data_IF_208241058749
#
_entry.id   IF_208241058749
#
_cell.length_a   1.000
_cell.length_b   1.000
_cell.length_c   1.000
_cell.angle_alpha   90.00
_cell.angle_beta   90.00
_cell.angle_gamma   90.00
#
_symmetry.space_group_name_H-M   'P 1'
#
loop_
_entity.id
_entity.type
_entity.pdbx_description
1 polymer ?
#
# COMPACT_ATOMS: atom_id res chain seq x y z
N UNK A 1 -5.25 -10.25 -58.15
CA UNK A 1 -4.40 -10.37 -56.71
C UNK A 1 -5.26 -11.07 -55.40
N UNK A 2 -4.81 -12.00 -55.09
CA UNK A 2 -4.87 -12.43 -53.65
C UNK A 2 -5.72 -11.72 -52.40
N UNK A 3 -6.77 -11.39 -52.53
CA UNK A 3 -6.96 -10.46 -50.83
C UNK A 3 -7.07 -10.72 -49.91
N UNK A 4 -6.84 -12.57 -49.84
CA UNK A 4 -6.38 -13.00 -48.48
C UNK A 4 -5.58 -12.80 -47.72
N UNK A 5 -4.36 -12.67 -48.89
CA UNK A 5 -3.08 -11.68 -47.42
C UNK A 5 -2.91 -11.18 -47.12
N UNK A 6 -3.46 -9.63 -47.58
CA UNK A 6 -3.43 -8.41 -47.17
C UNK A 6 -4.75 -8.46 -45.73
N UNK A 7 -5.44 -9.04 -45.87
CA UNK A 7 -6.86 -9.24 -44.64
C UNK A 7 -6.19 -10.11 -43.63
N UNK A 8 -5.06 -10.83 -43.42
CA UNK A 8 -4.44 -11.39 -42.81
C UNK A 8 -3.36 -10.76 -41.59
N UNK A 9 -2.78 -10.05 -42.64
CA UNK A 9 -1.93 -9.18 -42.29
C UNK A 9 -2.35 -7.59 -41.21
N UNK A 10 -3.39 -7.12 -41.57
CA UNK A 10 -4.12 -6.23 -41.09
C UNK A 10 -4.72 -6.49 -39.84
N UNK A 11 -5.48 -7.57 -40.15
CA UNK A 11 -5.67 -8.86 -38.47
C UNK A 11 -4.85 -8.86 -37.53
N UNK A 12 -3.44 -9.19 -38.02
CA UNK A 12 -2.53 -9.36 -37.26
C UNK A 12 -1.94 -8.19 -36.48
N UNK A 13 -1.74 -6.83 -37.49
CA UNK A 13 -1.87 -5.78 -37.25
C UNK A 13 -2.62 -4.84 -35.60
N UNK A 14 -3.83 -5.43 -35.77
CA UNK A 14 -4.95 -5.07 -35.34
C UNK A 14 -4.64 -5.62 -33.97
N UNK A 15 -4.98 -7.12 -33.71
CA UNK A 15 -4.78 -7.31 -32.94
C UNK A 15 -3.06 -7.10 -31.84
N UNK A 16 -2.05 -6.77 -32.44
CA UNK A 16 -1.05 -6.43 -31.57
C UNK A 16 -1.18 -4.84 -31.49
N UNK A 17 -2.03 -4.03 -32.13
CA UNK A 17 -2.30 -3.02 -31.22
C UNK A 17 -3.15 -2.92 -30.20
N UNK A 18 -4.51 -3.67 -30.28
CA UNK A 18 -4.84 -4.21 -29.03
C UNK A 18 -4.23 -4.77 -27.88
N UNK A 19 -3.49 -5.57 -27.91
CA UNK A 19 -2.45 -6.17 -27.23
C UNK A 19 -1.60 -4.85 -26.93
N UNK A 20 -0.94 -4.12 -27.18
CA UNK A 20 -0.17 -3.46 -26.76
C UNK A 20 -1.24 -1.77 -25.87
N UNK A 21 -1.97 -1.44 -26.28
CA UNK A 21 -2.75 -0.67 -25.79
C UNK A 21 -3.41 -1.54 -24.54
N UNK A 22 -4.20 -2.76 -24.42
CA UNK A 22 -4.49 -3.30 -22.98
C UNK A 22 -3.33 -3.68 -22.07
N UNK A 23 -2.00 -3.78 -22.91
CA UNK A 23 -0.66 -3.87 -21.87
C UNK A 23 -0.44 -2.26 -21.48
N UNK A 24 -0.52 -1.23 -22.13
CA UNK A 24 0.06 0.23 -21.69
C UNK A 24 -1.32 0.62 -20.85
N UNK A 25 -2.48 0.59 -20.74
CA UNK A 25 -3.69 0.53 -19.92
C UNK A 25 -3.11 -0.38 -18.41
N UNK A 26 -2.58 -1.49 -18.60
CA UNK A 26 -2.44 -2.18 -17.55
C UNK A 26 -1.21 -1.60 -16.65
N UNK A 27 -0.14 -1.49 -17.42
CA UNK A 27 0.91 -0.81 -17.04
C UNK A 27 0.77 0.66 -16.61
N UNK A 28 -0.19 1.87 -17.15
CA UNK A 28 -0.50 2.45 -16.64
C UNK A 28 -1.34 2.23 -14.91
N UNK A 29 -1.99 1.55 -14.84
CA UNK A 29 -3.04 1.43 -13.70
C UNK A 29 -1.52 0.83 -12.58
N UNK A 30 -0.52 -0.16 -12.80
CA UNK A 30 0.16 -0.73 -12.13
C UNK A 30 1.17 0.56 -11.61
N UNK A 31 1.60 1.43 -12.20
CA UNK A 31 2.86 2.48 -12.04
C UNK A 31 1.77 3.71 -11.44
N UNK A 32 0.92 4.22 -11.79
CA UNK A 32 0.32 5.30 -11.29
C UNK A 32 -0.56 5.04 -10.25
N UNK A 33 -1.04 3.92 -9.87
CA UNK A 33 -2.02 3.76 -8.46
C UNK A 33 -0.85 3.60 -7.30
N UNK A 34 -1.63 4.12 -6.09
CA UNK A 34 -0.50 3.89 -5.13
C UNK A 34 -0.49 2.38 -4.75
N UNK A 35 0.77 2.08 -3.64
CA UNK A 35 0.89 0.90 -3.28
C UNK A 35 1.86 -0.54 -4.47
N UNK A 36 2.22 -1.08 -3.71
CA UNK A 36 3.30 -2.08 -4.11
C UNK A 36 2.96 -3.65 -4.49
N UNK A 37 3.87 -4.33 -5.37
CA UNK A 37 3.37 -5.53 -5.69
C UNK A 37 3.82 -6.52 -4.95
N UNK A 38 4.83 -6.48 -3.65
CA UNK A 38 4.85 -7.24 -2.88
C UNK A 38 4.73 -6.64 -1.43
N UNK A 39 4.83 -7.33 -0.30
CA UNK A 39 4.66 -7.14 1.05
C UNK A 39 5.85 -6.33 1.84
N UNK A 40 7.11 -7.43 0.99
CA UNK A 40 8.25 -6.77 1.23
C UNK A 40 8.50 -5.17 0.82
N UNK A 41 7.86 -5.03 -0.34
CA UNK A 41 8.07 -3.29 -0.52
C UNK A 41 7.42 -2.75 0.30
N UNK A 42 6.14 -3.26 0.52
CA UNK A 42 5.25 -1.73 1.18
C UNK A 42 6.12 -1.47 2.56
N UNK A 43 6.42 -3.23 3.19
CA UNK A 43 6.87 -2.64 4.53
C UNK A 43 8.42 -1.87 4.10
N UNK A 44 8.84 -2.06 3.48
CA UNK A 44 10.62 -1.45 2.98
C UNK A 44 10.09 0.25 2.91
N UNK A 45 9.32 0.25 1.94
CA UNK A 45 9.29 1.79 1.32
C UNK A 45 8.46 2.43 2.58
N UNK A 46 7.86 1.75 3.39
CA UNK A 46 7.29 2.59 4.92
C UNK A 46 8.29 2.83 5.85
N UNK A 47 9.46 2.15 5.99
CA UNK A 47 10.33 2.51 6.74
C UNK A 47 11.38 3.22 5.87
N UNK A 48 11.33 3.09 5.02
CA UNK A 48 12.28 4.73 3.91
C UNK A 48 10.95 5.90 3.99
N UNK A 49 9.87 6.01 4.16
CA UNK A 49 9.23 7.05 3.99
C UNK A 49 9.49 7.81 5.19
N UNK A 50 9.16 6.84 6.46
CA UNK A 50 9.52 7.43 7.79
C UNK A 50 11.39 8.16 7.56
N UNK A 51 12.24 7.59 7.60
CA UNK A 51 13.48 7.82 7.94
C UNK A 51 13.52 9.04 6.81
N UNK A 52 13.26 9.27 5.72
CA UNK A 52 13.03 10.14 4.71
C UNK A 52 12.07 11.53 4.83
N UNK A 53 11.55 11.04 5.92
CA UNK A 53 10.29 12.57 6.45
C UNK A 53 9.29 12.76 4.72
N UNK A 54 9.36 11.67 3.93
CA UNK A 54 8.43 11.68 2.79
C UNK A 54 7.74 11.28 2.64
N UNK A 55 6.75 12.72 3.05
CA UNK A 55 5.41 12.30 3.58
C UNK A 55 4.61 11.63 1.93
N UNK A 56 4.76 12.60 0.65
CA UNK A 56 3.92 11.39 -0.19
C UNK A 56 4.40 10.20 -0.70
N UNK A 57 5.45 9.48 -0.01
CA UNK A 57 5.51 8.33 -0.67
C UNK A 57 5.10 7.41 1.20
N UNK A 58 4.98 8.01 2.02
CA UNK A 58 4.22 7.91 3.54
C UNK A 58 2.95 7.60 2.97
N UNK A 59 1.63 8.66 2.29
CA UNK A 59 0.55 8.31 2.08
C UNK A 59 0.11 7.34 0.79
N UNK A 60 1.37 7.42 0.21
CA UNK A 60 1.14 6.11 -0.74
C UNK A 60 1.43 4.84 -0.72
N UNK A 61 2.40 4.37 0.25
CA UNK A 61 2.30 2.97 1.13
C UNK A 61 1.19 2.89 1.79
N UNK A 62 0.42 3.55 2.55
CA UNK A 62 -0.01 3.28 3.18
C UNK A 62 -1.70 3.44 3.35
N UNK A 63 -1.92 4.38 2.04
CA UNK A 63 -3.64 4.50 1.64
C UNK A 63 -3.66 4.28 0.38
N UNK A 64 -4.61 3.68 -0.49
CA UNK A 64 -5.44 4.05 -1.71
C UNK A 64 -5.06 5.38 -2.09
N UNK A 65 -5.09 5.57 -2.99
CA UNK A 65 -6.21 7.10 -3.66
C UNK A 65 -7.69 7.67 -3.18
N UNK A 66 -8.37 6.68 -3.34
CA UNK A 66 -9.66 6.59 -2.51
C UNK A 66 -10.45 7.06 -1.11
N UNK A 67 -9.12 6.33 -0.49
CA UNK A 67 -8.59 6.74 1.00
C UNK A 67 -7.83 7.99 1.45
N UNK A 68 -7.12 8.26 0.32
CA UNK A 68 -6.68 9.20 0.82
C UNK A 68 -7.27 10.48 0.51
N UNK A 69 -8.48 10.86 -0.45
CA UNK A 69 -9.27 11.85 -1.01
C UNK A 69 -10.79 11.92 0.20
N UNK A 70 -10.83 10.59 0.95
CA UNK A 70 -11.81 10.50 1.64
C UNK A 70 -11.53 10.89 3.35
N UNK A 71 -10.15 10.74 3.48
CA UNK A 71 -9.66 10.86 4.66
C UNK A 71 -10.59 11.74 6.03
N UNK A 72 -10.75 12.70 5.30
CA UNK A 72 -11.69 14.06 5.69
C UNK A 72 -12.71 13.55 6.55
N UNK A 73 -13.20 12.35 5.61
CA UNK A 73 -14.69 11.71 6.20
C UNK A 73 -14.65 11.27 8.31
N UNK A 74 -13.71 11.21 8.58
CA UNK A 74 -13.56 10.64 9.89
C UNK A 74 -14.10 11.41 10.67
N UNK A 75 -14.38 11.15 12.07
CA UNK A 75 -15.17 11.83 12.60
C UNK A 75 -14.47 12.87 13.39
N UNK A 76 -12.65 13.05 13.32
CA UNK A 76 -12.45 14.38 14.22
C UNK A 76 -12.64 15.40 12.84
N UNK A 77 -12.81 15.13 11.84
CA UNK A 77 -12.51 16.27 10.23
C UNK A 77 -11.23 16.53 9.73
N UNK A 78 -10.48 15.20 10.32
CA UNK A 78 -8.98 15.67 9.80
C UNK A 78 -8.57 15.22 8.37
N UNK A 79 -7.72 15.98 7.97
CA UNK A 79 -7.73 15.77 6.74
C UNK A 79 -5.76 14.72 6.48
N UNK A 80 -5.92 14.20 5.46
CA UNK A 80 -4.86 12.92 5.24
C UNK A 80 -3.44 13.64 6.03
N UNK A 81 -3.41 14.96 5.09
CA UNK A 81 -1.93 15.39 5.20
C UNK A 81 -1.26 15.67 6.79
N UNK A 82 -2.59 16.58 7.56
CA UNK A 82 -2.69 16.70 8.91
C UNK A 82 -2.70 15.21 9.69
N UNK A 83 -2.78 14.22 9.17
CA UNK A 83 -2.85 13.14 9.82
C UNK A 83 -1.33 12.30 9.66
N UNK A 84 -0.98 12.53 8.73
CA UNK A 84 0.44 12.35 8.30
C UNK A 84 1.51 12.88 9.43
N UNK A 85 1.24 14.23 9.47
CA UNK A 85 1.92 15.24 10.25
C UNK A 85 2.34 14.20 11.89
N UNK A 86 1.17 14.51 11.85
CA UNK A 86 0.46 13.73 13.80
C UNK A 86 1.15 12.39 13.67
N UNK A 87 1.00 11.71 12.39
CA UNK A 87 2.11 10.40 12.48
C UNK A 87 3.87 10.83 12.88
N UNK A 88 4.09 11.44 12.14
CA UNK A 88 5.71 11.90 12.23
C UNK A 88 6.22 12.57 12.97
N UNK A 89 5.47 13.25 13.38
CA UNK A 89 5.56 13.77 15.35
C UNK A 89 5.96 12.55 16.21
N UNK A 90 4.97 11.88 16.17
CA UNK A 90 5.28 10.44 16.83
C UNK A 90 6.46 9.65 16.79
N UNK A 91 7.19 9.41 15.30
CA UNK A 91 8.24 8.72 14.79
C UNK A 91 9.68 9.74 14.18
N UNK A 92 9.37 10.61 14.06
CA UNK A 92 10.88 11.82 13.65
C UNK A 92 12.03 11.13 15.07
N UNK A 93 12.61 11.15 14.38
CA UNK A 93 14.41 11.31 14.80
C UNK A 93 15.02 10.11 14.66
N UNK A 94 14.30 9.33 14.11
CA UNK A 94 14.61 7.99 14.32
C UNK A 94 14.63 7.17 12.63
N UNK A 95 15.93 7.04 12.39
CA UNK A 95 16.64 6.39 10.73
C UNK A 95 16.51 4.91 10.52
N UNK A 96 15.89 4.15 10.18
CA UNK A 96 15.42 2.75 9.82
C UNK A 96 16.12 1.76 8.98
N UNK A 97 17.34 0.99 8.83
CA UNK A 97 17.77 0.43 8.00
C UNK A 97 17.55 -1.11 8.75
N UNK A 98 18.03 -1.70 7.39
CA UNK A 98 18.04 -3.18 6.81
C UNK A 98 17.25 -3.94 7.65
N UNK A 99 15.52 -3.39 6.82
CA UNK A 99 14.28 -4.22 7.34
C UNK A 99 14.62 -5.53 6.46
N UNK A 100 14.27 -6.33 7.42
CA UNK A 100 14.50 -8.17 7.18
C UNK A 100 13.05 -8.77 8.30
N UNK A 101 12.12 -9.65 7.12
CA UNK A 101 11.24 -10.36 7.44
C UNK A 101 11.60 -10.94 7.62
N UNK A 102 11.22 -11.58 8.72
CA UNK A 102 11.12 -13.37 9.42
C UNK A 102 9.88 -13.89 9.06
N UNK A 103 8.87 -13.49 8.83
CA UNK A 103 7.67 -14.11 8.89
C UNK A 103 6.84 -13.06 8.37
N UNK A 104 5.63 -14.13 7.36
CA UNK A 104 4.77 -13.39 6.56
C UNK A 104 3.75 -14.67 7.24
N UNK A 105 2.10 -14.10 7.75
CA UNK A 105 1.29 -15.16 8.01
C UNK A 105 0.18 -14.27 7.46
N UNK A 106 -1.12 -15.31 6.22
CA UNK A 106 -1.89 -14.71 5.68
C UNK A 106 -3.02 -14.57 6.85
N UNK A 107 -3.63 -13.84 7.27
CA UNK A 107 -4.81 -13.67 8.05
C UNK A 107 -6.65 -13.97 7.58
N UNK A 108 -6.94 -14.51 8.33
CA UNK A 108 -8.40 -14.59 7.75
C UNK A 108 -9.43 -13.82 6.77
N UNK A 109 -10.43 -14.15 6.30
CA UNK A 109 -10.94 -13.33 5.56
C UNK A 109 -11.64 -12.33 6.29
N UNK A 110 -12.26 -13.19 7.28
CA UNK A 110 -12.81 -12.28 8.02
C UNK A 110 -12.37 -11.13 8.98
N UNK A 111 -11.02 -10.81 8.46
CA UNK A 111 -10.19 -9.35 9.07
C UNK A 111 -10.69 -8.62 7.87
N UNK A 112 -10.51 -8.88 6.76
CA UNK A 112 -10.57 -8.65 5.08
C UNK A 112 -12.22 -7.76 5.24
N UNK A 113 -12.85 -8.65 5.56
CA UNK A 113 -14.54 -8.09 5.54
C UNK A 113 -14.60 -6.94 6.88
N UNK A 114 -14.05 -7.54 7.95
CA UNK A 114 -14.22 -6.26 8.76
C UNK A 114 -13.15 -4.94 8.68
N UNK A 115 -11.98 -5.09 7.45
CA UNK A 115 -11.69 -3.54 7.34
C UNK A 115 -12.54 -3.10 6.29
N UNK A 116 -12.88 -3.38 5.88
CA UNK A 116 -13.43 -3.31 4.53
C UNK A 116 -15.11 -2.34 5.46
N UNK A 117 -15.72 -3.07 6.46
CA UNK A 117 -16.77 -2.39 7.11
C UNK A 117 -16.42 -1.06 8.08
N UNK A 118 -15.20 -1.04 8.52
CA UNK A 118 -15.26 -0.38 9.37
C UNK A 118 -14.19 1.32 8.72
N UNK A 119 -13.54 1.04 7.29
CA UNK A 119 -13.08 1.67 6.71
C UNK A 119 -14.06 2.39 5.69
N UNK A 120 -15.75 1.74 5.80
CA UNK A 120 -16.71 2.45 5.12
C UNK A 120 -17.45 3.06 6.22
N UNK A 121 -17.29 2.58 7.50
CA UNK A 121 -18.14 3.18 8.80
C UNK A 121 -17.08 4.84 9.35
N UNK A 122 -16.01 4.53 9.17
CA UNK A 122 -15.16 5.40 9.40
C UNK A 122 -14.83 6.98 8.13
N UNK A 123 -14.86 6.24 6.84
CA UNK A 123 -14.19 7.29 5.91
C UNK A 123 -15.10 7.29 4.88
N UNK A 124 -16.24 6.01 4.96
CA UNK A 124 -17.71 6.72 4.24
C UNK A 124 -16.97 6.00 2.52
N UNK A 125 -15.95 5.06 2.41
CA UNK A 125 -15.53 4.95 1.36
C UNK A 125 -15.75 3.35 1.54
N UNK A 126 -16.34 2.67 0.04
CA UNK A 126 -16.23 1.25 -0.36
C UNK A 126 -14.87 1.45 -0.80
N UNK A 127 -14.31 0.42 -0.14
CA UNK A 127 -12.67 -0.15 -0.23
C UNK A 127 -12.96 -1.97 -0.34
N UNK A 128 -12.27 -2.08 -1.50
CA UNK A 128 -12.51 -3.67 -1.34
C UNK A 128 -11.10 -4.24 -1.58
N UNK A 129 -11.25 -4.67 0.07
CA UNK A 129 -9.55 -5.67 0.77
C UNK A 129 -9.60 -7.08 0.24
N UNK A 130 -8.78 -7.38 -0.11
CA UNK A 130 -8.63 -9.16 -0.83
C UNK A 130 -7.90 -9.72 -0.15
N UNK A 131 -6.85 -9.18 0.98
CA UNK A 131 -6.34 -10.04 2.32
C UNK A 131 -5.57 -8.71 3.17
N UNK A 132 -5.41 -9.73 4.20
CA UNK A 132 -4.27 -8.97 5.11
C UNK A 132 -3.67 -9.57 5.48
N UNK A 133 -1.93 -9.33 5.98
CA UNK A 133 -0.86 -10.34 6.18
C UNK A 133 -0.42 -9.55 7.24
N UNK A 134 0.21 -10.53 8.21
CA UNK A 134 0.63 -10.43 9.76
C UNK A 134 2.24 -10.05 9.13
N UNK A 135 3.48 -9.06 9.66
CA UNK A 135 4.39 -9.64 8.75
C UNK A 135 5.41 -9.33 10.18
N UNK A 136 6.60 -10.35 10.71
CA UNK A 136 7.46 -10.01 11.46
C UNK A 136 8.15 -9.96 11.18
N UNK A 137 9.20 -8.80 11.67
CA UNK A 137 10.37 -8.10 10.71
C UNK A 137 11.61 -7.62 12.05
N UNK A 138 12.70 -7.69 11.97
CA UNK A 138 13.83 -6.76 12.43
C UNK A 138 13.79 -5.51 11.62
N UNK A 139 14.15 -4.42 12.20
CA UNK A 139 15.27 -3.29 11.55
C UNK A 139 15.90 -2.44 12.36
N UNK A 140 17.16 -2.10 11.92
CA UNK A 140 17.78 -1.36 12.37
C UNK A 140 17.46 -0.34 12.66
N UNK A 141 17.85 0.46 14.16
CA UNK A 141 16.82 1.75 14.18
C UNK A 141 18.19 2.44 14.78
N UNK A 142 19.03 3.63 13.99
CA UNK A 142 19.86 4.92 14.17
C UNK A 142 18.94 6.03 14.87
N UNK A 143 19.16 6.14 16.20
CA UNK A 143 18.97 6.93 17.37
C UNK A 143 19.88 7.93 17.68
N UNK A 144 20.33 9.43 17.27
CA UNK A 144 20.94 9.68 18.24
C UNK A 144 23.08 9.40 18.01
N UNK A 145 23.07 8.45 16.69
CA UNK A 145 24.27 8.00 16.20
C UNK A 145 24.35 6.24 17.00
N UNK A 146 23.66 6.06 18.35
CA UNK A 146 23.34 4.78 18.76
C UNK A 146 22.93 4.25 17.96
N UNK A 147 23.33 2.67 17.57
CA UNK A 147 22.86 1.59 16.20
C UNK A 147 22.01 0.43 17.27
N UNK A 148 20.90 0.60 16.91
CA UNK A 148 20.10 -0.19 17.70
C UNK A 148 19.56 -1.45 17.10
N UNK A 149 19.36 -2.97 17.69
CA UNK A 149 18.54 -3.36 16.82
C UNK A 149 16.78 -3.58 17.61
N UNK A 150 15.70 -3.35 16.81
CA UNK A 150 14.34 -3.22 17.16
C UNK A 150 14.51 -4.64 17.93
N UNK A 151 14.78 -5.55 17.14
CA UNK A 151 14.46 -7.19 17.78
C UNK A 151 13.02 -7.40 16.88
N UNK A 152 12.63 -8.75 16.99
CA UNK A 152 10.93 -8.65 16.40
C UNK A 152 9.59 -8.01 16.56
N UNK A 153 9.70 -7.24 15.23
CA UNK A 153 8.37 -6.36 15.63
C UNK A 153 7.14 -6.97 14.68
N UNK A 154 5.81 -6.44 15.12
CA UNK A 154 4.82 -7.69 13.91
C UNK A 154 4.00 -6.25 13.73
N UNK A 155 4.18 -5.86 12.54
CA UNK A 155 3.09 -4.84 11.89
C UNK A 155 2.20 -5.56 10.72
N UNK A 156 1.34 -5.08 10.23
CA UNK A 156 -0.05 -5.79 9.12
C UNK A 156 0.16 -5.24 7.41
N UNK A 157 0.15 -5.76 6.65
CA UNK A 157 -0.04 -5.07 5.38
C UNK A 157 -1.14 -5.17 4.91
N UNK A 158 -2.41 -4.86 4.26
CA UNK A 158 -3.31 -5.00 3.42
C UNK A 158 -3.27 -4.77 1.54
N UNK A 159 -4.33 -5.74 1.07
CA UNK A 159 -4.32 -5.75 -0.37
C UNK A 159 -5.57 -5.37 -0.97
N UNK A 160 -5.36 -4.56 -1.99
CA UNK A 160 -6.53 -3.23 -2.22
C UNK A 160 -5.75 -3.18 -4.06
N UNK A 161 -7.04 -3.24 -4.72
CA UNK A 161 -6.47 -3.39 -6.20
C UNK A 161 -5.49 -3.98 -6.73
N UNK A 162 -5.29 -5.08 -6.41
CA UNK A 162 -4.05 -5.97 -6.59
C UNK A 162 -2.87 -5.70 -6.15
N UNK A 163 -2.89 -4.20 -5.16
CA UNK A 163 -1.65 -3.96 -4.52
C UNK A 163 -1.39 -4.43 -3.16
N UNK A 164 -0.28 -4.10 -2.59
CA UNK A 164 0.51 -4.14 -1.17
C UNK A 164 0.22 -2.80 -0.69
N UNK A 165 -0.75 -2.39 0.37
CA UNK A 165 -0.22 -1.42 1.30
C UNK A 165 -0.06 -1.68 2.82
N UNK A 166 1.15 -0.74 3.39
CA UNK A 166 0.96 -1.07 4.81
C UNK A 166 0.22 -0.24 5.95
N UNK A 167 -0.21 -1.33 6.61
CA UNK A 167 -1.47 -0.76 7.51
C UNK A 167 -0.43 0.23 8.69
N UNK A 168 -0.92 1.42 8.56
CA UNK A 168 -0.28 2.39 9.67
C UNK A 168 -1.33 3.04 10.62
N UNK A 169 -2.79 2.67 9.91
CA UNK A 169 -4.11 3.84 10.54
C UNK A 169 -4.03 3.02 11.75
N UNK A 170 -4.41 3.93 13.14
CA UNK A 170 -4.09 3.52 14.18
C UNK A 170 -6.26 2.87 14.63
N UNK A 171 -6.48 3.43 14.11
CA UNK A 171 -8.48 3.46 13.99
C UNK A 171 -9.00 1.84 13.52
N UNK A 172 -8.49 1.85 12.42
CA UNK A 172 -8.45 0.67 11.85
C UNK A 172 -8.05 -0.48 12.38
N UNK A 173 -6.44 -0.28 12.89
CA UNK A 173 -5.71 -1.34 13.46
C UNK A 173 -6.82 -1.80 15.09
N UNK A 174 -6.91 -1.02 15.94
CA UNK A 174 -7.90 -0.92 16.69
C UNK A 174 -9.13 -1.98 16.59
N UNK A 175 -9.63 -1.47 15.62
CA UNK A 175 -11.62 -2.09 14.99
C UNK A 175 -10.63 -3.24 14.92
N UNK A 176 -9.71 -3.99 14.33
CA UNK A 176 -9.41 -5.20 13.67
C UNK A 176 -9.36 -5.92 14.92
N UNK A 177 -8.73 -5.57 15.79
CA UNK A 177 -8.20 -5.83 17.07
C UNK A 177 -6.99 -7.08 17.55
N UNK A 178 -6.19 -5.74 16.27
CA UNK A 178 -4.61 -6.58 15.99
C UNK A 178 -3.34 -5.72 16.49
#
# INVERSE_FOLDING_TARGET
>A
MNNRGKGKIVVIIIIALVILALGGLAAYWIFMTPGYISRDQAVSNYYQAISSEDKELYKNTCYTSAWQNSYANNTAGIGMDAAVDMAYEFQSGASYGDVKITALEKLDSSYADKMEESIKSLYGIDLKISAISKVNFSVKTTFEGAKEDSGTLTRYVYKSGGKWFFLADPDIIVLLDL
#
